data_IF_532814765151
#
_entry.id   IF_532814765151
#
_cell.length_a   1.000
_cell.length_b   1.000
_cell.length_c   1.000
_cell.angle_alpha   90.00
_cell.angle_beta   90.00
_cell.angle_gamma   90.00
#
_symmetry.space_group_name_H-M   'P 1'
#
loop_
_entity.id
_entity.type
_entity.pdbx_description
1 polymer ?
#
# COMPACT_ATOMS: atom_id res chain seq x y z
N UNK A 1 -24.37 66.52 21.88
CA UNK A 1 -23.90 64.98 21.80
C UNK A 1 -23.73 64.22 20.97
N UNK A 2 -22.58 64.50 19.49
CA UNK A 2 -21.16 63.73 19.75
C UNK A 2 -21.33 62.28 20.26
N UNK A 3 -21.15 61.22 19.12
CA UNK A 3 -19.55 61.46 18.72
C UNK A 3 -19.53 60.61 17.54
N UNK A 4 -19.38 60.85 16.24
CA UNK A 4 -17.19 60.88 16.09
C UNK A 4 -17.38 58.98 16.05
N UNK A 5 -16.49 58.38 14.84
CA UNK A 5 -15.55 58.77 14.02
C UNK A 5 -15.75 57.74 13.07
N UNK A 6 -15.61 57.92 11.98
CA UNK A 6 -14.78 57.75 10.75
C UNK A 6 -13.38 56.19 10.92
N UNK A 7 -13.77 55.33 9.84
CA UNK A 7 -12.23 55.07 9.77
C UNK A 7 -11.98 54.42 8.41
N UNK A 8 -11.51 55.01 7.66
CA UNK A 8 -11.38 54.65 5.61
C UNK A 8 -9.87 54.01 5.96
N UNK A 9 -10.17 53.23 4.55
CA UNK A 9 -9.10 52.77 4.06
C UNK A 9 -8.04 52.00 4.55
N UNK A 10 -7.51 50.12 3.76
CA UNK A 10 -6.77 50.38 2.86
C UNK A 10 -6.56 48.65 2.44
N UNK A 11 -6.27 48.07 1.03
CA UNK A 11 -5.74 47.35 0.75
C UNK A 11 -4.50 47.15 0.60
N UNK A 12 -4.00 46.05 1.24
CA UNK A 12 -2.98 45.68 2.17
C UNK A 12 -2.69 44.30 1.75
N UNK A 13 -2.21 43.90 0.18
CA UNK A 13 -1.29 43.01 0.10
C UNK A 13 0.00 42.64 0.47
N UNK A 14 0.07 41.81 1.62
CA UNK A 14 0.76 41.56 2.07
C UNK A 14 1.94 40.24 1.07
N UNK A 15 2.93 40.92 0.71
CA UNK A 15 4.01 40.14 -0.16
C UNK A 15 4.56 39.17 0.70
N UNK A 16 4.76 38.41 0.86
CA UNK A 16 5.79 36.98 1.69
C UNK A 16 7.00 37.35 1.09
N UNK A 17 7.77 37.95 2.16
CA UNK A 17 9.19 37.46 1.42
C UNK A 17 9.82 36.23 2.22
N UNK A 18 10.55 35.31 1.62
CA UNK A 18 11.01 34.15 1.99
C UNK A 18 12.08 34.77 3.06
N UNK A 19 12.27 33.80 3.72
CA UNK A 19 13.35 33.82 4.65
C UNK A 19 14.99 33.39 4.35
N UNK A 20 15.94 34.33 4.71
CA UNK A 20 17.37 34.03 4.49
C UNK A 20 17.83 32.73 4.53
N UNK A 21 18.49 32.04 3.74
CA UNK A 21 18.86 30.80 3.66
C UNK A 21 19.79 30.47 4.21
N UNK A 22 20.44 29.92 5.54
CA UNK A 22 22.11 29.96 5.89
C UNK A 22 22.91 29.67 5.47
N UNK A 23 24.14 30.07 4.32
CA UNK A 23 24.83 29.26 3.38
C UNK A 23 25.76 28.14 4.43
N UNK A 24 25.70 26.78 4.29
CA UNK A 24 26.25 26.13 5.11
C UNK A 24 27.21 25.59 3.95
N UNK A 25 28.72 26.28 4.03
CA UNK A 25 29.66 25.17 3.03
C UNK A 25 29.88 23.94 3.96
N UNK A 26 29.26 23.12 2.32
CA UNK A 26 29.51 22.03 2.62
C UNK A 26 30.72 21.39 2.82
N UNK A 27 31.86 20.51 4.12
CA UNK A 27 33.17 19.75 3.33
C UNK A 27 33.15 19.38 2.96
N UNK A 28 34.40 19.32 1.79
CA UNK A 28 34.36 18.28 0.18
C UNK A 28 34.78 16.48 0.85
N UNK A 29 33.71 16.38 1.32
CA UNK A 29 34.17 14.50 1.98
C UNK A 29 34.02 13.66 0.44
N UNK A 30 35.01 12.85 -0.10
CA UNK A 30 35.02 12.77 -1.28
C UNK A 30 34.44 11.58 -0.86
N UNK A 31 33.16 10.85 -2.07
CA UNK A 31 31.98 10.22 -1.50
C UNK A 31 33.15 8.81 -1.46
N UNK A 32 32.89 7.79 -0.18
CA UNK A 32 33.12 6.38 -0.14
C UNK A 32 32.23 5.75 -0.93
N UNK A 33 32.27 5.01 -2.10
CA UNK A 33 31.79 4.53 -2.87
C UNK A 33 31.04 3.02 -1.98
N UNK A 34 29.91 3.55 -1.33
CA UNK A 34 29.52 1.80 -1.49
C UNK A 34 29.08 1.31 -2.05
N UNK A 35 29.69 0.15 -2.50
CA UNK A 35 29.29 -1.21 -3.16
C UNK A 35 28.07 -1.33 -3.49
N UNK A 36 26.68 -0.90 -4.24
CA UNK A 36 25.66 -0.93 -4.47
C UNK A 36 25.40 -2.61 -4.54
N UNK A 37 25.61 -3.59 -3.70
CA UNK A 37 25.32 -4.61 -3.51
C UNK A 37 23.42 -4.30 -3.56
N UNK A 38 22.75 -4.10 -4.57
CA UNK A 38 21.54 -3.71 -4.81
C UNK A 38 20.46 -5.01 -3.65
N UNK A 39 20.06 -4.33 -2.17
CA UNK A 39 19.50 -5.34 -1.20
C UNK A 39 18.02 -5.35 -2.21
N UNK A 40 17.89 -6.40 -3.62
CA UNK A 40 16.51 -6.99 -4.14
C UNK A 40 15.59 -7.05 -2.68
N UNK A 41 15.01 -5.75 -2.64
CA UNK A 41 13.99 -6.05 -1.57
C UNK A 41 12.88 -7.51 -1.92
N UNK A 42 13.02 -8.61 -1.63
CA UNK A 42 12.54 -9.80 -1.63
C UNK A 42 10.74 -9.18 -1.74
N UNK A 43 10.06 -9.17 -2.94
CA UNK A 43 8.55 -9.23 -3.17
C UNK A 43 7.80 -9.66 -1.54
N UNK A 44 7.11 -8.43 -0.99
CA UNK A 44 5.99 -8.71 -0.23
C UNK A 44 4.76 -9.77 -0.75
N UNK A 45 4.34 -10.84 0.62
CA UNK A 45 3.59 -12.16 0.14
C UNK A 45 2.42 -11.14 0.96
N UNK A 46 1.22 -11.38 -0.04
CA UNK A 46 -0.25 -11.69 0.96
C UNK A 46 -0.95 -12.85 1.16
N UNK A 47 -1.72 -13.19 1.86
CA UNK A 47 -2.97 -14.30 1.56
C UNK A 47 -4.17 -13.59 2.17
N UNK A 48 -5.40 -13.66 1.22
CA UNK A 48 -6.51 -12.60 1.68
C UNK A 48 -7.36 -13.92 1.26
N UNK A 49 -8.59 -14.44 2.39
CA UNK A 49 -9.52 -14.99 2.32
C UNK A 49 -10.83 -13.99 1.83
N UNK A 50 -11.70 -14.91 1.46
CA UNK A 50 -13.23 -14.12 1.16
C UNK A 50 -12.98 -13.37 -0.47
N UNK A 51 -12.47 -13.98 -1.42
CA UNK A 51 -12.25 -12.77 -2.81
C UNK A 51 -13.50 -13.56 -3.46
N UNK A 52 -14.42 -14.06 -3.50
CA UNK A 52 -15.02 -15.04 -4.07
C UNK A 52 -16.32 -13.94 -4.88
N UNK A 53 -16.75 -12.79 -4.32
CA UNK A 53 -17.25 -11.75 -4.57
C UNK A 53 -16.02 -10.76 -5.54
N UNK A 54 -16.69 -10.67 -6.69
CA UNK A 54 -15.76 -9.54 -7.29
C UNK A 54 -15.69 -8.13 -6.33
N UNK A 55 -16.93 -7.60 -5.97
CA UNK A 55 -16.97 -6.39 -5.53
C UNK A 55 -16.69 -6.69 -4.00
N UNK A 56 -15.98 -7.82 -3.39
CA UNK A 56 -15.83 -8.20 -1.72
C UNK A 56 -14.52 -6.93 -1.56
N UNK A 57 -14.58 -6.44 -0.39
CA UNK A 57 -13.38 -5.95 0.55
C UNK A 57 -11.51 -6.31 0.18
N UNK A 58 -11.88 -8.18 -0.04
CA UNK A 58 -10.68 -8.74 0.05
C UNK A 58 -10.36 -9.21 -1.89
N UNK A 59 -11.47 -9.01 -2.56
CA UNK A 59 -11.16 -8.38 -4.20
C UNK A 59 -10.77 -7.09 -4.42
N UNK A 60 -10.99 -5.88 -3.49
CA UNK A 60 -10.67 -4.81 -4.00
C UNK A 60 -8.96 -4.49 -3.35
N UNK A 61 -8.82 -5.62 -2.43
CA UNK A 61 -8.06 -5.22 -1.68
C UNK A 61 -6.67 -5.90 -2.51
N UNK A 62 -7.28 -6.99 -2.60
CA UNK A 62 -5.93 -8.10 -3.35
C UNK A 62 -5.32 -7.41 -4.79
N UNK A 63 -6.38 -6.57 -5.46
CA UNK A 63 -6.12 -5.82 -6.56
C UNK A 63 -5.04 -4.33 -6.48
N UNK A 64 -5.22 -4.04 -5.24
CA UNK A 64 -4.43 -3.09 -4.60
C UNK A 64 -3.21 -3.19 -4.34
N UNK A 65 -2.82 -4.47 -3.61
CA UNK A 65 -1.77 -4.91 -3.52
C UNK A 65 -0.84 -5.21 -4.50
N UNK A 66 -1.63 -6.01 -5.56
CA UNK A 66 -0.65 -6.23 -7.13
C UNK A 66 -0.84 -5.13 -7.55
N UNK A 67 -1.13 -3.69 -7.45
CA UNK A 67 -0.68 -2.99 -7.68
C UNK A 67 0.45 -1.56 -7.58
N UNK A 68 0.72 -2.43 -6.15
CA UNK A 68 2.23 -1.95 -5.14
C UNK A 68 2.63 -2.94 -5.46
N UNK A 69 2.96 -3.95 -5.95
CA UNK A 69 3.96 -4.78 -6.70
C UNK A 69 4.31 -5.89 -5.43
N UNK A 70 3.01 -6.34 -4.74
CA UNK A 70 3.04 -7.58 -3.69
C UNK A 70 2.62 -8.69 -4.77
N UNK A 71 3.05 -10.11 -4.13
CA UNK A 71 2.52 -11.03 -4.33
C UNK A 71 1.60 -11.42 -3.53
N UNK A 72 0.22 -12.07 -4.33
CA UNK A 72 -0.84 -11.92 -3.72
C UNK A 72 -1.49 -13.23 -3.71
N UNK A 73 -1.92 -13.95 -3.06
CA UNK A 73 -3.00 -15.00 -2.78
C UNK A 73 -3.97 -14.43 -2.50
N UNK A 74 -4.82 -14.54 -3.82
CA UNK A 74 -6.57 -14.72 -2.95
C UNK A 74 -7.52 -15.57 -3.06
N UNK A 75 -7.99 -16.35 -2.11
CA UNK A 75 -8.48 -17.38 -1.68
C UNK A 75 -10.36 -17.33 -1.70
N UNK A 76 -10.98 -18.16 -2.02
CA UNK A 76 -12.12 -18.28 -1.93
C UNK A 76 -12.64 -19.80 -1.64
N UNK A 77 -13.80 -20.40 -1.85
CA UNK A 77 -14.26 -21.76 -1.46
C UNK A 77 -14.59 -22.54 -2.84
N UNK A 78 -15.05 -21.63 -3.28
CA UNK A 78 -15.06 -21.70 -5.15
C UNK A 78 -14.03 -21.06 -5.67
N UNK A 79 -12.84 -21.40 -6.70
CA UNK A 79 -12.88 -20.03 -7.26
C UNK A 79 -13.04 -19.93 -8.53
N UNK A 80 -14.08 -20.44 -8.90
CA UNK A 80 -14.98 -19.89 -10.51
C UNK A 80 -15.19 -18.88 -10.54
N UNK A 81 -15.63 -17.96 -9.30
CA UNK A 81 -15.65 -16.50 -9.77
C UNK A 81 -14.57 -15.96 -9.27
N UNK A 82 -13.57 -15.97 -9.35
CA UNK A 82 -12.25 -15.25 -9.25
C UNK A 82 -11.15 -15.29 -10.52
N UNK A 83 -11.83 -15.32 -11.95
CA UNK A 83 -11.05 -15.40 -13.24
C UNK A 83 -11.16 -13.89 -13.00
N UNK A 84 -11.12 -12.65 -13.17
CA UNK A 84 -10.71 -11.65 -13.13
C UNK A 84 -9.71 -11.42 -12.06
N UNK A 85 -9.34 -11.48 -10.95
CA UNK A 85 -8.60 -11.71 -10.18
C UNK A 85 -7.24 -12.40 -10.50
N UNK A 86 -7.70 -13.95 -10.81
CA UNK A 86 -6.20 -14.34 -11.55
C UNK A 86 -5.93 -13.44 -13.43
N UNK A 87 -6.76 -13.01 -14.35
CA UNK A 87 -6.13 -12.17 -14.71
C UNK A 87 -5.58 -11.04 -14.71
N UNK A 88 -5.56 -10.59 -13.36
CA UNK A 88 -5.08 -9.64 -12.85
C UNK A 88 -3.52 -9.78 -12.18
N UNK A 89 -3.40 -10.98 -12.13
CA UNK A 89 -2.08 -11.32 -11.64
C UNK A 89 -1.67 -11.73 -10.32
N UNK A 90 -3.32 -12.21 -10.01
CA UNK A 90 -3.29 -12.75 -8.50
C UNK A 90 -3.17 -14.08 -8.63
N UNK A 91 -2.13 -14.93 -7.63
CA UNK A 91 -2.49 -16.54 -7.84
C UNK A 91 -3.67 -16.99 -7.05
N UNK A 92 -4.87 -17.58 -7.66
CA UNK A 92 -5.71 -17.89 -6.79
C UNK A 92 -5.91 -19.19 -6.21
N UNK A 93 -6.08 -19.66 -5.10
CA UNK A 93 -6.50 -20.59 -3.96
C UNK A 93 -7.41 -21.35 -4.01
N UNK A 94 -8.08 -22.15 -3.59
CA UNK A 94 -9.15 -23.01 -2.92
C UNK A 94 -8.60 -23.01 -1.27
N UNK A 95 -9.70 -22.22 -0.48
CA UNK A 95 -9.46 -22.14 0.76
C UNK A 95 -11.17 -22.22 1.54
N UNK A 96 -11.44 -23.41 1.90
CA UNK A 96 -12.04 -23.11 3.43
C UNK A 96 -11.18 -23.25 4.52
N UNK A 97 -11.48 -22.39 5.03
CA UNK A 97 -10.52 -22.23 6.93
C UNK A 97 -11.35 -23.00 7.73
N UNK A 98 -12.49 -23.65 7.61
CA UNK A 98 -13.06 -24.75 8.32
C UNK A 98 -12.21 -25.70 8.23
N UNK A 99 -11.24 -25.92 7.19
CA UNK A 99 -10.75 -27.48 6.93
C UNK A 99 -9.43 -27.40 6.92
N UNK A 100 -8.81 -27.74 7.73
CA UNK A 100 -7.61 -28.24 8.15
C UNK A 100 -7.01 -28.48 7.36
N UNK A 101 -6.74 -29.36 5.98
CA UNK A 101 -6.63 -29.76 4.85
C UNK A 101 -6.35 -28.66 3.91
N UNK A 102 -7.26 -27.68 4.07
CA UNK A 102 -6.98 -27.04 2.87
C UNK A 102 -6.32 -26.10 3.26
N UNK A 103 -6.13 -25.46 4.49
CA UNK A 103 -5.27 -24.76 5.49
C UNK A 103 -3.42 -24.92 5.46
N UNK A 104 -3.19 -26.62 5.07
CA UNK A 104 -2.22 -27.23 4.85
C UNK A 104 -1.43 -27.20 3.42
N UNK A 105 -2.55 -26.98 2.93
CA UNK A 105 -2.31 -27.09 0.98
C UNK A 105 -2.05 -25.40 0.71
N UNK A 106 -2.80 -24.82 1.30
CA UNK A 106 -2.60 -23.36 0.97
C UNK A 106 -0.97 -22.67 1.38
N UNK A 107 -0.64 -23.25 2.68
CA UNK A 107 0.43 -23.07 3.66
C UNK A 107 1.48 -23.31 2.44
N UNK A 108 1.76 -24.98 2.04
CA UNK A 108 2.40 -25.51 1.46
C UNK A 108 2.42 -24.97 0.37
N UNK A 109 1.85 -24.07 -0.55
CA UNK A 109 1.77 -23.67 -2.01
C UNK A 109 2.43 -22.33 -1.97
N UNK A 110 1.98 -21.20 -0.54
CA UNK A 110 2.53 -20.15 0.15
C UNK A 110 4.07 -19.91 0.71
N UNK A 111 4.68 -21.31 1.06
CA UNK A 111 5.84 -21.16 1.94
C UNK A 111 6.12 -20.94 2.85
N UNK A 112 7.23 -20.42 3.17
CA UNK A 112 8.35 -19.95 4.24
C UNK A 112 7.51 -18.34 4.62
N UNK A 113 7.33 -17.84 3.94
CA UNK A 113 7.21 -16.20 3.89
C UNK A 113 5.44 -15.87 3.52
N UNK A 114 5.28 -15.27 4.55
CA UNK A 114 3.58 -14.23 4.57
C UNK A 114 3.71 -13.26 5.29
N UNK A 115 3.66 -11.77 4.67
CA UNK A 115 3.89 -10.43 5.30
C UNK A 115 2.73 -10.15 5.71
N UNK A 116 1.60 -10.49 5.32
CA UNK A 116 0.13 -10.14 4.97
C UNK A 116 -0.54 -11.11 5.13
N UNK A 117 -1.40 -11.47 6.26
CA UNK A 117 -3.04 -12.29 6.37
C UNK A 117 -3.81 -11.41 6.49
N UNK A 118 -4.95 -11.65 5.44
CA UNK A 118 -6.10 -10.73 6.10
C UNK A 118 -7.25 -11.75 6.19
N UNK A 119 -7.75 -12.15 6.91
CA UNK A 119 -8.69 -13.01 7.98
C UNK A 119 -9.86 -11.97 7.57
N UNK A 120 -10.34 -11.86 6.15
CA UNK A 120 -11.94 -11.53 6.24
C UNK A 120 -13.02 -12.57 5.19
N UNK A 121 -13.78 -12.91 6.24
CA UNK A 121 -14.79 -13.75 5.74
C UNK A 121 -16.16 -13.17 5.70
N UNK A 122 -16.65 -13.11 4.73
CA UNK A 122 -18.41 -12.62 4.51
C UNK A 122 -19.34 -13.58 3.99
#
# INVERSE_FOLDING_TARGET
MEYCTSTRLHDNSIKSAKPPQPSFSTPNILPFQIPAARFMSKRKVALITGCSDPTSLGAALALNLLKRGWKVYATAIDVASMADLHRSGCEVLPLDVTKATDINAAAKIIGERLDLLVNNLI
#
